data_IF_954324921477
#
_entry.id   IF_954324921477
#
_cell.length_a   1.000
_cell.length_b   1.000
_cell.length_c   1.000
_cell.angle_alpha   90.00
_cell.angle_beta   90.00
_cell.angle_gamma   90.00
#
_symmetry.space_group_name_H-M   'P 1'
#
loop_
_entity.id
_entity.type
_entity.pdbx_description
1 polymer ?
#
# COMPACT_ATOMS: atom_id res chain seq x y z
N UNK A 1 -17.79 32.54 -2.97
CA UNK A 1 -17.16 31.58 -4.02
C UNK A 1 -15.85 31.98 -3.77
N UNK A 2 -15.06 32.09 -2.66
CA UNK A 2 -13.21 32.08 -3.12
C UNK A 2 -12.88 31.50 -1.82
N UNK A 3 -13.33 30.72 -0.80
CA UNK A 3 -12.92 30.35 0.19
C UNK A 3 -13.14 28.31 0.24
N UNK A 4 -12.68 28.13 -0.81
CA UNK A 4 -12.74 26.35 -1.08
C UNK A 4 -11.67 25.65 -1.50
N UNK A 5 -10.59 26.92 -1.55
CA UNK A 5 -9.19 26.34 -1.96
C UNK A 5 -8.37 26.91 -1.01
N UNK A 6 -8.42 26.54 0.28
CA UNK A 6 -7.42 26.56 1.09
C UNK A 6 -7.21 25.40 1.36
N UNK A 7 -5.40 25.50 0.02
CA UNK A 7 -4.64 24.14 -0.26
C UNK A 7 -3.72 24.36 0.37
N UNK A 8 -3.77 24.73 1.91
CA UNK A 8 -2.73 24.11 2.48
C UNK A 8 -1.92 22.48 1.83
N UNK A 9 -1.05 22.74 1.47
CA UNK A 9 -0.61 21.51 0.61
C UNK A 9 -0.72 19.84 1.34
N UNK A 10 -2.31 19.66 0.61
CA UNK A 10 -2.43 18.65 1.20
C UNK A 10 -1.42 17.19 0.60
N UNK A 11 -0.30 17.18 1.85
CA UNK A 11 -0.14 15.54 1.68
C UNK A 11 -0.43 14.83 1.11
N UNK A 12 -0.66 14.09 0.21
CA UNK A 12 -1.03 12.14 -0.45
C UNK A 12 -0.15 11.58 -0.38
N UNK A 13 -0.05 10.54 0.38
CA UNK A 13 0.42 9.27 -0.06
C UNK A 13 -0.28 7.60 -1.14
N UNK A 14 0.53 7.65 -2.00
CA UNK A 14 -0.45 6.80 -2.93
C UNK A 14 0.60 5.55 -3.13
N UNK A 15 -0.07 4.25 -2.43
CA UNK A 15 0.70 3.31 -2.62
C UNK A 15 0.32 1.76 -3.52
N UNK A 16 1.43 1.80 -4.64
CA UNK A 16 1.06 1.03 -6.30
C UNK A 16 0.77 -0.16 -5.80
N UNK A 17 0.11 -1.37 -5.65
CA UNK A 17 -0.29 -2.51 -5.13
C UNK A 17 -0.46 -3.56 -6.67
N UNK A 18 0.42 -3.37 -7.38
CA UNK A 18 -0.37 -3.64 -8.79
C UNK A 18 0.57 -5.15 -8.62
N UNK A 19 0.05 -5.87 -9.52
CA UNK A 19 1.05 -7.44 -9.77
C UNK A 19 0.20 -8.27 -8.90
N UNK A 20 0.38 -9.68 -9.19
CA UNK A 20 0.02 -11.01 -8.83
C UNK A 20 0.88 -10.93 -7.93
N UNK A 21 2.41 -11.21 -8.35
CA UNK A 21 3.34 -12.10 -7.63
C UNK A 21 3.36 -13.44 -7.89
N UNK A 22 3.91 -13.66 -9.19
CA UNK A 22 4.06 -15.09 -9.75
C UNK A 22 5.14 -15.79 -8.90
N UNK A 23 6.17 -15.41 -8.73
CA UNK A 23 7.47 -15.99 -8.27
C UNK A 23 7.08 -16.17 -6.45
N UNK A 24 5.89 -15.72 -5.88
CA UNK A 24 5.23 -16.20 -4.84
C UNK A 24 4.67 -17.27 -4.92
N UNK A 25 3.83 -18.26 -5.93
CA UNK A 25 3.27 -18.97 -5.85
C UNK A 25 4.32 -20.66 -5.40
N UNK A 26 3.12 -21.68 -4.20
CA UNK A 26 1.59 -21.43 -4.23
C UNK A 26 1.36 -20.04 -3.16
N UNK A 27 2.00 -19.40 -2.35
CA UNK A 27 1.16 -18.56 -2.02
C UNK A 27 0.42 -17.11 -2.15
N UNK A 28 1.03 -16.78 -3.35
CA UNK A 28 0.36 -16.11 -3.92
C UNK A 28 -0.64 -16.11 -5.23
N UNK A 29 -1.64 -15.99 -5.38
CA UNK A 29 -2.38 -16.20 -6.61
C UNK A 29 -3.05 -15.11 -6.76
N UNK A 30 -4.07 -14.96 -8.19
CA UNK A 30 -4.92 -14.00 -8.54
C UNK A 30 -6.04 -13.47 -7.45
N UNK A 31 -6.16 -14.18 -6.38
CA UNK A 31 -6.75 -14.19 -5.59
C UNK A 31 -6.65 -13.27 -4.52
N UNK A 32 -5.95 -13.86 -4.32
CA UNK A 32 -5.04 -13.59 -3.23
C UNK A 32 -3.23 -12.78 -3.35
N UNK A 33 -2.44 -12.14 -4.06
CA UNK A 33 -2.01 -10.73 -4.80
C UNK A 33 -0.74 -11.11 -3.59
N UNK A 34 0.49 -10.43 -3.87
CA UNK A 34 1.92 -10.52 -2.80
C UNK A 34 1.43 -9.48 -1.71
N UNK A 35 0.36 -8.32 -1.81
CA UNK A 35 0.67 -7.35 -1.35
C UNK A 35 0.07 -7.78 0.12
N UNK A 36 -0.99 -8.86 -0.42
CA UNK A 36 -1.81 -8.93 0.98
C UNK A 36 -1.47 -10.05 2.31
N UNK A 37 0.18 -10.29 1.12
CA UNK A 37 0.92 -11.97 1.85
C UNK A 37 1.72 -11.46 3.04
N UNK A 38 1.61 -12.05 4.26
CA UNK A 38 2.96 -12.01 5.51
C UNK A 38 4.23 -12.30 4.86
N UNK A 39 4.96 -11.55 3.90
CA UNK A 39 6.04 -12.90 3.60
C UNK A 39 7.43 -12.33 4.58
N UNK A 40 7.52 -11.43 5.19
CA UNK A 40 9.01 -10.89 5.87
C UNK A 40 8.57 -10.26 7.68
N UNK A 41 6.98 -10.24 7.82
CA UNK A 41 6.64 -9.47 8.86
C UNK A 41 5.75 -10.65 9.57
N UNK A 42 5.10 -10.41 10.41
CA UNK A 42 4.04 -11.21 10.32
C UNK A 42 2.59 -10.45 9.63
N UNK A 43 2.43 -9.47 9.30
CA UNK A 43 1.60 -8.73 8.76
C UNK A 43 2.00 -8.79 7.26
N UNK A 44 0.81 -8.39 6.66
CA UNK A 44 1.04 -8.03 5.39
C UNK A 44 1.64 -6.79 4.41
N UNK A 45 2.38 -7.39 3.45
CA UNK A 45 3.45 -6.38 2.91
C UNK A 45 2.64 -4.90 2.47
N UNK A 46 1.65 -4.84 2.34
CA UNK A 46 0.78 -3.17 2.51
C UNK A 46 0.73 -2.78 3.52
N UNK A 47 0.38 -3.69 4.91
CA UNK A 47 0.42 -2.88 6.32
C UNK A 47 1.42 -2.30 6.30
N UNK A 48 3.01 -3.27 6.27
CA UNK A 48 4.15 -2.36 6.21
C UNK A 48 4.51 -1.32 5.74
N UNK A 49 3.78 -1.28 4.81
CA UNK A 49 4.28 -0.01 3.40
C UNK A 49 3.64 0.96 3.76
N UNK A 50 2.57 1.05 4.35
CA UNK A 50 1.52 1.52 5.08
C UNK A 50 2.29 2.50 6.25
N UNK A 51 2.77 1.47 7.25
CA UNK A 51 3.28 1.55 8.39
C UNK A 51 4.45 2.76 8.22
N UNK A 52 5.43 2.35 6.94
CA UNK A 52 7.00 3.12 6.73
C UNK A 52 6.41 4.95 6.50
N UNK A 53 4.86 4.78 6.05
CA UNK A 53 4.86 6.35 5.76
C UNK A 53 4.42 7.41 7.10
N UNK A 54 4.93 6.88 8.46
CA UNK A 54 5.40 7.72 9.62
C UNK A 54 6.26 8.25 9.46
N UNK A 55 6.40 9.72 9.78
CA UNK A 55 5.49 10.62 10.37
C UNK A 55 5.12 11.48 9.04
N UNK A 56 4.59 11.11 7.63
CA UNK A 56 4.61 12.15 6.95
C UNK A 56 2.87 12.61 7.40
#
# INVERSE_FOLDING_TARGET
>A
MEALLDTGTAMWAVVFAGGIGTRFWPLSTPRRPKQVLALVNERPLIADTVARLSPL
#
